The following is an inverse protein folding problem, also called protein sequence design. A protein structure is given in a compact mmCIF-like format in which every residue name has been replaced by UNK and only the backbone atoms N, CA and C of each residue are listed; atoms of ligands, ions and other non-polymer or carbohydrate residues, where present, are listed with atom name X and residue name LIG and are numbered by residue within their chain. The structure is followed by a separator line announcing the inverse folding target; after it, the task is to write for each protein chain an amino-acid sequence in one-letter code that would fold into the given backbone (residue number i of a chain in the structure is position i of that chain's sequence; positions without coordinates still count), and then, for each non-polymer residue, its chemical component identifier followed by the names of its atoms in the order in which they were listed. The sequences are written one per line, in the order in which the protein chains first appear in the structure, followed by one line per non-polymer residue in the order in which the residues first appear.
data_IF_691129219391
#
_entry.id   IF_691129219391
#
_cell.length_a   1.000
_cell.length_b   1.000
_cell.length_c   1.000
_cell.angle_alpha   90.00
_cell.angle_beta   90.00
_cell.angle_gamma   90.00
#
_symmetry.space_group_name_H-M   'P 1'
#
loop_
_entity.id
_entity.type
_entity.pdbx_description
1 polymer ?
#
# COMPACT_ATOMS: atom_id res chain seq x y z
N UNK A 1 12.49 5.28 1.53
CA UNK A 1 11.06 5.27 1.84
C UNK A 1 10.30 6.14 0.81
N UNK A 2 9.09 6.00 0.44
CA UNK A 2 8.39 6.83 -0.36
C UNK A 2 8.45 5.81 -1.72
N UNK A 3 7.87 6.43 -2.93
CA UNK A 3 7.96 5.73 -4.30
C UNK A 3 9.42 5.63 -4.32
N UNK A 4 9.71 4.28 -4.69
CA UNK A 4 10.85 3.80 -5.37
C UNK A 4 10.93 3.75 -6.97
N UNK A 5 12.20 4.34 -7.61
CA UNK A 5 12.15 4.23 -8.86
C UNK A 5 12.32 2.78 -9.58
N UNK A 6 11.65 2.14 -10.00
CA UNK A 6 12.26 0.31 -10.33
C UNK A 6 11.53 -0.21 -9.49
N UNK A 7 12.12 -1.52 -9.97
CA UNK A 7 11.32 -2.67 -8.96
C UNK A 7 12.70 -3.21 -8.05
N UNK A 8 11.99 -3.11 -6.62
CA UNK A 8 13.44 -3.11 -5.36
C UNK A 8 13.65 -4.88 -5.48
N UNK A 9 14.88 -4.72 -5.50
CA UNK A 9 15.24 -6.03 -5.59
C UNK A 9 15.95 -6.59 -4.10
N UNK A 10 15.54 -7.90 -3.58
CA UNK A 10 15.49 -8.73 -2.50
C UNK A 10 16.38 -9.93 -2.52
N UNK A 11 17.51 -9.61 -1.23
CA UNK A 11 18.71 -10.78 -1.36
C UNK A 11 18.14 -11.11 -0.66
N UNK A 12 17.35 -12.70 -1.06
CA UNK A 12 16.98 -13.32 -0.03
C UNK A 12 17.77 -14.44 0.55
N UNK A 13 18.79 -14.85 -0.27
CA UNK A 13 20.14 -15.97 0.15
C UNK A 13 20.34 -15.02 1.52
N UNK A 14 20.89 -13.85 1.58
CA UNK A 14 21.01 -12.93 2.59
C UNK A 14 20.40 -13.11 4.02
N UNK A 15 18.82 -12.82 3.32
CA UNK A 15 17.88 -12.66 4.75
C UNK A 15 17.53 -13.78 4.94
N UNK A 16 17.83 -15.36 4.25
CA UNK A 16 17.76 -16.73 5.25
C UNK A 16 19.35 -17.05 6.14
N UNK A 17 20.40 -16.22 5.39
CA UNK A 17 21.34 -16.23 6.57
C UNK A 17 21.57 -15.15 7.74
N UNK A 18 20.68 -14.08 7.72
CA UNK A 18 20.60 -13.33 8.88
C UNK A 18 19.40 -14.35 9.54
N UNK A 19 18.57 -14.31 8.93
CA UNK A 19 17.23 -15.25 9.86
C UNK A 19 17.56 -16.32 10.70
N UNK A 20 18.90 -17.37 10.02
CA UNK A 20 19.45 -18.10 10.58
C UNK A 20 20.30 -17.82 12.09
N UNK A 21 21.06 -16.63 12.01
CA UNK A 21 22.26 -16.02 12.92
C UNK A 21 21.74 -15.28 13.44
N UNK A 22 20.73 -14.77 13.69
CA UNK A 22 19.91 -13.55 14.71
C UNK A 22 18.69 -14.17 15.12
N UNK A 23 18.49 -14.07 16.25
CA UNK A 23 17.67 -14.87 17.12
C UNK A 23 16.22 -13.67 17.29
N UNK A 24 17.01 -12.25 16.87
CA UNK A 24 15.80 -11.45 17.46
C UNK A 24 14.69 -11.25 15.80
N UNK A 25 13.30 -10.61 16.14
CA UNK A 25 12.89 -10.65 15.26
C UNK A 25 13.50 -9.41 13.77
N UNK A 26 13.31 -9.68 12.36
CA UNK A 26 13.46 -9.07 11.12
C UNK A 26 12.40 -8.22 10.94
N UNK A 27 12.53 -7.15 10.89
CA UNK A 27 11.86 -6.11 10.35
C UNK A 27 12.24 -5.61 8.66
N UNK A 28 11.34 -5.74 7.81
CA UNK A 28 11.15 -5.34 6.16
C UNK A 28 10.70 -3.57 6.32
N UNK A 29 11.59 -2.59 5.87
CA UNK A 29 11.54 -1.34 5.84
C UNK A 29 10.74 -0.93 4.18
N UNK A 30 10.61 -0.50 3.58
CA UNK A 30 9.74 -0.26 2.04
C UNK A 30 9.17 -1.09 1.83
N UNK A 31 8.10 -1.84 2.17
CA UNK A 31 7.78 -3.07 1.51
C UNK A 31 6.94 -3.07 0.42
N UNK A 32 6.39 -0.83 0.56
CA UNK A 32 5.06 -0.25 -0.68
C UNK A 32 6.13 -0.58 -1.74
N UNK A 33 5.58 -0.91 -3.04
CA UNK A 33 5.97 -1.24 -4.18
C UNK A 33 7.22 -2.57 -4.53
N UNK A 34 7.25 -2.97 -3.53
CA UNK A 34 8.39 -4.64 -3.41
C UNK A 34 7.47 -5.82 -4.36
N UNK A 35 5.83 -5.56 -4.87
CA UNK A 35 5.10 -6.89 -5.06
C UNK A 35 4.90 -8.09 -4.38
N UNK A 36 3.65 -8.59 -4.50
CA UNK A 36 3.51 -9.69 -3.60
C UNK A 36 4.23 -10.51 -3.41
N UNK A 37 4.96 -11.06 -4.43
CA UNK A 37 5.19 -12.63 -4.61
C UNK A 37 6.90 -12.33 -3.89
N UNK A 38 7.17 -11.15 -3.59
CA UNK A 38 8.36 -10.72 -2.98
C UNK A 38 8.64 -10.59 -1.78
N UNK A 39 7.03 -9.92 -1.57
CA UNK A 39 6.36 -9.73 -0.25
C UNK A 39 6.52 -10.96 1.12
N UNK A 40 5.56 -12.02 -0.31
CA UNK A 40 5.43 -13.50 0.68
C UNK A 40 6.87 -14.00 0.61
N UNK A 41 7.16 -14.08 0.09
CA UNK A 41 8.75 -14.94 0.29
C UNK A 41 9.23 -14.03 1.12
N UNK A 42 9.45 -12.72 1.41
CA UNK A 42 10.59 -12.39 2.14
C UNK A 42 9.81 -12.67 3.64
N UNK A 43 8.65 -12.52 3.95
CA UNK A 43 7.95 -13.33 5.19
C UNK A 43 8.16 -14.51 5.15
N UNK A 44 8.11 -15.72 4.44
CA UNK A 44 8.03 -16.92 4.11
C UNK A 44 9.97 -17.21 4.56
N UNK A 45 10.51 -16.37 4.62
CA UNK A 45 11.98 -16.91 4.61
C UNK A 45 12.42 -15.89 5.87
N UNK A 46 11.61 -15.64 6.34
CA UNK A 46 12.02 -14.86 7.86
C UNK A 46 11.44 -13.40 8.46
N UNK A 47 11.39 -12.69 7.26
CA UNK A 47 10.68 -11.34 8.07
C UNK A 47 9.14 -11.70 8.98
N UNK A 48 9.28 -11.12 9.91
CA UNK A 48 8.28 -11.20 10.84
C UNK A 48 7.25 -9.88 10.98
N UNK A 49 7.78 -8.75 10.47
CA UNK A 49 7.14 -7.19 10.06
C UNK A 49 7.38 -6.87 9.28
N UNK A 50 6.53 -6.26 8.14
CA UNK A 50 6.71 -5.61 7.33
C UNK A 50 5.94 -4.15 7.30
N UNK A 51 6.90 -3.04 6.88
CA UNK A 51 6.04 -1.57 7.19
C UNK A 51 5.59 -1.45 5.72
N UNK A 52 4.55 -0.67 5.75
CA UNK A 52 4.10 -0.30 4.49
C UNK A 52 2.91 1.06 4.54
N UNK A 53 3.30 2.02 4.00
CA UNK A 53 2.50 3.02 3.77
C UNK A 53 1.93 3.56 2.61
N UNK A 54 3.03 3.90 1.94
CA UNK A 54 2.62 4.13 0.34
C UNK A 54 1.69 3.26 -0.19
N UNK A 55 1.44 2.43 -0.29
CA UNK A 55 0.64 1.49 -1.05
C UNK A 55 -0.81 1.34 -0.50
N UNK A 56 -0.79 1.58 1.26
CA UNK A 56 -2.26 2.16 1.62
C UNK A 56 -2.79 3.64 1.65
N UNK A 57 -1.80 4.28 1.41
CA UNK A 57 -2.00 5.57 1.01
C UNK A 57 -2.88 5.62 -0.44
N UNK A 58 -2.08 4.74 -1.66
CA UNK A 58 -2.36 4.83 -2.63
C UNK A 58 -4.14 4.29 -3.18
N UNK A 59 -3.70 3.22 -2.41
CA UNK A 59 -5.31 2.65 -2.12
C UNK A 59 -6.37 3.79 -1.89
N UNK A 60 -6.48 4.60 -0.72
CA UNK A 60 -6.91 5.36 -0.21
C UNK A 60 -7.45 6.83 -1.28
N UNK A 61 -6.40 7.17 -1.70
CA UNK A 61 -6.42 8.43 -2.89
C UNK A 61 -6.79 7.51 -3.97
N UNK A 62 -6.87 6.47 -4.39
CA UNK A 62 -7.88 5.81 -5.64
C UNK A 62 -9.24 5.45 -5.29
N UNK A 63 -9.37 5.53 -4.07
CA UNK A 63 -11.14 5.13 -3.85
C UNK A 63 -11.60 6.73 -3.75
N UNK A 64 -11.14 7.73 -3.06
CA UNK A 64 -11.25 8.78 -2.89
C UNK A 64 -11.11 9.69 -3.97
N UNK A 65 -10.25 9.70 -5.15
CA UNK A 65 -10.40 10.08 -6.57
C UNK A 65 -11.76 9.72 -7.45
N UNK A 66 -12.19 8.25 -7.57
CA UNK A 66 -13.17 7.55 -8.00
C UNK A 66 -14.50 8.27 -7.14
N UNK A 67 -15.04 8.43 -5.95
CA UNK A 67 -15.85 9.30 -5.64
C UNK A 67 -16.33 10.85 -5.98
N UNK A 68 -14.73 11.30 -6.21
CA UNK A 68 -14.85 12.75 -6.76
C UNK A 68 -15.28 13.14 -8.01
N UNK A 69 -14.84 11.80 -8.40
CA UNK A 69 -15.09 11.90 -10.37
C UNK A 69 -13.82 12.64 -10.64
N UNK A 70 -12.84 12.96 -10.09
CA UNK A 70 -11.50 13.64 -10.20
C UNK A 70 -10.76 12.45 -11.41
N UNK A 71 -10.52 13.08 -12.90
CA UNK A 71 -9.70 12.37 -13.39
C UNK A 71 -8.24 13.75 -13.72
N UNK A 72 -7.01 13.32 -13.24
CA UNK A 72 -6.12 13.90 -13.25
C UNK A 72 -5.59 14.64 -13.84
N UNK A 73 -5.32 13.96 -15.13
CA UNK A 73 -5.18 14.11 -16.50
C UNK A 73 -5.82 15.29 -17.24
N UNK A 74 -7.05 15.67 -16.89
CA UNK A 74 -7.95 16.55 -17.04
C UNK A 74 -7.76 18.21 -16.95
N UNK A 75 -7.09 17.58 -15.28
CA UNK A 75 -7.35 18.82 -14.16
C UNK A 75 -5.77 19.52 -14.44
N UNK A 76 -4.85 18.85 -15.37
CA UNK A 76 -4.27 19.72 -16.11
C UNK A 76 -4.38 20.56 -17.51
N UNK A 77 -5.38 20.36 -18.41
CA UNK A 77 -6.02 21.16 -19.28
C UNK A 77 -6.85 22.36 -19.07
N UNK A 78 -7.80 22.10 -17.41
CA UNK A 78 -8.55 23.26 -17.29
C UNK A 78 -8.25 23.68 -15.90
N UNK A 79 -7.58 24.58 -15.63
CA UNK A 79 -7.38 25.16 -14.44
C UNK A 79 -7.96 25.68 -13.54
N UNK A 80 -9.54 25.18 -14.00
CA UNK A 80 -10.72 25.91 -13.44
C UNK A 80 -11.10 24.48 -11.59
N UNK A 81 -9.95 25.22 -10.70
CA UNK A 81 -9.77 24.62 -9.77
C UNK A 81 -11.83 24.51 -9.29
N UNK A 82 -12.23 23.54 -9.02
CA UNK A 82 -13.26 23.58 -8.36
C UNK A 82 -14.83 22.91 -8.81
N UNK A 83 -14.68 22.15 -9.99
CA UNK A 83 -15.33 20.86 -10.91
C UNK A 83 -15.07 19.91 -10.60
N UNK A 84 -15.48 19.34 -9.09
CA UNK A 84 -15.53 17.61 -8.98
C UNK A 84 -16.72 17.23 -9.96
N UNK A 85 -16.48 16.18 -10.71
CA UNK A 85 -17.35 15.30 -11.66
C UNK A 85 -18.69 14.52 -10.38
N UNK A 86 -18.51 14.30 -8.80
CA UNK A 86 -19.41 14.33 -7.83
C UNK A 86 -19.60 15.77 -7.77
N UNK A 87 -20.81 16.07 -7.94
CA UNK A 87 -21.44 17.36 -7.73
C UNK A 87 -22.04 17.31 -6.05
N UNK A 88 -22.52 16.12 -5.56
CA UNK A 88 -23.27 16.16 -4.32
C UNK A 88 -21.85 15.33 -3.15
N UNK A 89 -20.69 15.58 -3.79
CA UNK A 89 -19.69 15.22 -2.69
C UNK A 89 -19.26 16.15 -1.67
N UNK A 90 -18.80 15.52 -1.04
CA UNK A 90 -18.57 16.15 0.76
C UNK A 90 -17.77 15.51 1.47
N UNK A 91 -17.53 16.48 2.14
CA UNK A 91 -15.69 15.89 3.19
C UNK A 91 -16.19 14.36 4.06
N UNK A 92 -17.60 14.07 4.33
CA UNK A 92 -17.40 13.26 5.15
C UNK A 92 -17.59 11.42 4.57
N UNK A 93 -18.29 12.24 3.21
CA UNK A 93 -18.68 10.59 2.48
C UNK A 93 -16.54 10.59 2.22
N UNK A 94 -16.46 11.80 1.51
CA UNK A 94 -14.52 11.57 1.22
C UNK A 94 -13.96 10.96 2.04
N UNK A 95 -13.92 10.98 3.52
CA UNK A 95 -13.49 10.58 4.15
C UNK A 95 -13.35 8.78 4.18
N UNK A 96 -15.02 8.56 4.46
CA UNK A 96 -15.16 7.51 4.49
C UNK A 96 -14.94 6.61 3.81
N UNK A 97 -14.47 6.78 2.01
CA UNK A 97 -14.63 6.10 0.96
C UNK A 97 -12.68 6.30 0.95
N UNK A 98 -12.31 7.13 1.02
CA UNK A 98 -10.76 6.91 1.27
C UNK A 98 -10.44 6.08 2.11
N UNK A 99 -11.20 5.82 3.45
CA UNK A 99 -11.20 4.74 4.35
C UNK A 99 -11.24 4.06 3.83
N UNK A 100 -12.18 3.25 3.27
CA UNK A 100 -12.39 1.89 2.69
C UNK A 100 -11.75 1.26 1.54
N UNK A 101 -10.60 2.48 1.03
CA UNK A 101 -9.68 2.07 0.63
C UNK A 101 -8.57 1.49 0.75
N UNK A 102 -7.82 2.60 1.71
CA UNK A 102 -6.72 2.25 2.89
C UNK A 102 -7.17 0.53 3.34
N UNK A 103 -8.49 0.21 3.45
CA UNK A 103 -8.77 -0.38 4.67
C UNK A 103 -8.87 -2.16 3.53
N UNK A 104 -9.09 -1.44 2.30
CA UNK A 104 -9.36 -2.90 1.66
C UNK A 104 -8.02 -3.46 0.76
N UNK A 105 -6.86 -1.87 0.66
CA UNK A 105 -5.50 -2.54 0.56
C UNK A 105 -4.80 -3.29 1.66
N UNK A 106 -5.31 -2.74 3.00
CA UNK A 106 -5.08 -3.39 4.55
C UNK A 106 -4.72 -5.06 4.20
N UNK A 107 -6.19 -4.79 4.25
CA UNK A 107 -6.76 -6.67 4.29
C UNK A 107 -6.36 -7.22 3.15
N UNK A 108 -5.69 -6.77 2.07
CA UNK A 108 -5.44 -7.76 0.65
C UNK A 108 -3.81 -8.24 1.47
N UNK A 109 -2.99 -6.74 2.27
CA UNK A 109 -1.70 -7.68 2.84
C UNK A 109 -1.74 -8.28 3.95
N UNK A 110 -2.97 -8.26 5.38
CA UNK A 110 -3.50 -9.17 5.67
C UNK A 110 -3.55 -10.60 5.46
N UNK A 111 -3.83 -10.80 4.45
CA UNK A 111 -4.39 -12.14 4.06
C UNK A 111 -2.85 -12.25 2.89
N UNK A 112 -2.33 -12.16 2.57
CA UNK A 112 -0.80 -12.12 1.73
C UNK A 112 -0.06 -12.40 2.77
N UNK A 113 0.28 -12.56 3.72
CA UNK A 113 1.21 -12.38 4.99
C UNK A 113 0.56 -13.53 6.13
N UNK A 114 -0.25 -14.49 5.72
CA UNK A 114 -1.10 -15.23 6.36
C UNK A 114 -1.89 -14.92 7.79
N UNK A 115 -1.70 -13.89 7.71
CA UNK A 115 -2.65 -13.49 9.53
C UNK A 115 -3.77 -13.41 9.66
N UNK A 116 -4.99 -13.65 8.09
CA UNK A 116 -6.49 -13.75 7.92
C UNK A 116 -6.44 -15.09 9.19
N UNK A 117 -7.99 -14.98 9.76
CA UNK A 117 -8.59 -15.91 10.87
C UNK A 117 -7.31 -16.62 11.72
N UNK A 118 -6.84 -15.33 11.88
CA UNK A 118 -5.50 -15.59 13.23
C UNK A 118 -5.58 -15.38 14.38
N UNK A 119 -7.04 -15.24 15.08
CA UNK A 119 -7.72 -14.64 16.33
C UNK A 119 -8.47 -15.48 16.88
#
# INVERSE_FOLDING_TARGET
HGVYKGTPHLEFDLLADLHRSIEIPLVLHGGSGTGDDNLKRAVETGIQKVNLFTDLSAGGIDTLRKYLGVDFDSIQKDAALGEFGNKNANLYDAIVEGTAGWKATLAHYVQLFGGANRV
#
